data_IF_922608074900
#
_entry.id   IF_922608074900
#
_cell.length_a   1.000
_cell.length_b   1.000
_cell.length_c   1.000
_cell.angle_alpha   90.00
_cell.angle_beta   90.00
_cell.angle_gamma   90.00
#
_symmetry.space_group_name_H-M   'P 1'
#
loop_
_entity.id
_entity.type
_entity.pdbx_description
1 polymer ?
#
# COMPACT_ATOMS: atom_id res chain seq x y z
N UNK A 1 0.08 2.73 5.80
CA UNK A 1 -0.95 4.02 5.53
C UNK A 1 -2.25 3.27 4.85
N UNK A 2 -3.08 4.74 5.23
CA UNK A 2 -4.60 4.31 4.86
C UNK A 2 -4.72 3.29 3.59
N UNK A 3 -3.90 3.51 2.21
CA UNK A 3 -4.03 3.35 1.11
C UNK A 3 -3.82 1.57 1.11
N UNK A 4 -3.33 1.04 2.00
CA UNK A 4 -2.93 0.01 2.73
C UNK A 4 -4.21 -1.53 3.42
N UNK A 5 -5.42 -0.30 3.73
CA UNK A 5 -6.38 -0.74 3.81
C UNK A 5 -7.77 -0.45 3.82
N UNK A 6 -8.45 -1.25 3.16
CA UNK A 6 -10.24 -1.15 2.54
C UNK A 6 -10.54 -0.13 3.19
N UNK A 7 -10.92 0.73 2.47
CA UNK A 7 -11.72 2.12 3.29
C UNK A 7 -12.63 2.61 4.20
N UNK A 8 -13.51 1.02 4.54
CA UNK A 8 -14.30 0.59 5.20
C UNK A 8 -13.53 0.35 6.70
N UNK A 9 -13.09 -0.31 6.92
CA UNK A 9 -12.04 -0.71 7.62
C UNK A 9 -10.67 0.30 8.53
N UNK A 10 -10.35 1.35 7.54
CA UNK A 10 -9.46 2.46 7.99
C UNK A 10 -10.78 3.30 8.55
N UNK A 11 -12.09 4.04 8.05
CA UNK A 11 -12.80 4.53 8.54
C UNK A 11 -13.31 4.21 9.98
N UNK A 12 -13.04 3.25 10.25
CA UNK A 12 -13.80 2.67 12.11
C UNK A 12 -12.62 3.33 12.82
N UNK A 13 -11.56 2.50 12.06
CA UNK A 13 -9.46 2.96 12.58
C UNK A 13 -9.92 4.14 13.06
N UNK A 14 -10.39 5.11 11.79
CA UNK A 14 -9.70 6.50 12.09
C UNK A 14 -10.66 7.33 13.10
N UNK A 15 -11.76 6.83 13.18
CA UNK A 15 -13.33 7.29 13.86
C UNK A 15 -12.85 7.22 15.26
N UNK A 16 -12.47 5.71 15.71
CA UNK A 16 -11.97 5.01 16.81
C UNK A 16 -10.51 6.10 17.31
N UNK A 17 -9.52 6.06 16.27
CA UNK A 17 -8.24 7.39 17.09
C UNK A 17 -8.71 8.32 17.38
N UNK A 18 -9.36 9.10 16.77
CA UNK A 18 -10.33 10.54 16.73
C UNK A 18 -10.95 10.82 18.09
N UNK A 19 -11.64 10.03 18.34
CA UNK A 19 -12.39 9.22 19.79
C UNK A 19 -11.36 9.39 20.81
N UNK A 20 -10.24 8.36 20.68
CA UNK A 20 -9.36 8.36 21.90
C UNK A 20 -8.43 9.73 21.80
N UNK A 21 -7.62 10.33 20.83
CA UNK A 21 -7.61 11.86 21.11
C UNK A 21 -8.55 12.90 21.55
N UNK A 22 -9.63 13.20 21.47
CA UNK A 22 -10.48 14.05 22.15
C UNK A 22 -10.76 13.64 23.55
N UNK A 23 -10.64 12.27 23.97
CA UNK A 23 -10.77 11.65 25.45
C UNK A 23 -9.44 12.08 25.91
N UNK A 24 -8.27 12.02 25.29
CA UNK A 24 -6.64 12.17 25.93
C UNK A 24 -6.35 13.75 26.05
N UNK A 25 -7.30 14.64 25.26
CA UNK A 25 -7.16 15.81 25.13
C UNK A 25 -7.93 16.84 26.36
N UNK A 26 -8.93 15.96 26.93
CA UNK A 26 -10.53 15.89 28.01
C UNK A 26 -9.71 15.81 29.63
N UNK A 27 -9.08 16.99 29.76
CA UNK A 27 -8.52 17.36 31.43
C UNK A 27 -9.86 16.96 32.74
N UNK A 28 -11.33 17.03 31.99
CA UNK A 28 -12.42 16.19 32.83
C UNK A 28 -12.63 14.63 32.59
N UNK A 29 -11.54 13.88 31.36
CA UNK A 29 -12.29 12.52 31.10
C UNK A 29 -12.04 11.73 32.77
N UNK A 30 -13.06 11.03 32.52
CA UNK A 30 -13.31 10.25 33.76
C UNK A 30 -12.29 8.51 33.17
N UNK A 31 -12.29 7.24 34.27
CA UNK A 31 -11.43 6.74 33.66
C UNK A 31 -12.21 5.87 32.90
N UNK A 32 -13.49 5.96 33.36
CA UNK A 32 -14.27 4.68 32.13
C UNK A 32 -14.29 5.90 30.79
N UNK A 33 -14.37 6.95 30.53
CA UNK A 33 -14.67 7.49 29.37
C UNK A 33 -13.06 6.94 28.46
N UNK A 34 -11.84 6.73 29.39
CA UNK A 34 -11.05 6.47 28.92
C UNK A 34 -10.30 4.73 28.85
N UNK A 35 -11.08 3.80 29.28
CA UNK A 35 -11.35 2.59 29.00
C UNK A 35 -11.97 1.97 28.07
N UNK A 36 -13.75 3.11 27.86
CA UNK A 36 -14.12 2.76 26.36
C UNK A 36 -13.74 3.54 25.18
N UNK A 37 -12.71 4.52 25.37
CA UNK A 37 -11.94 5.19 24.28
C UNK A 37 -11.03 3.86 23.81
N UNK A 38 -10.40 3.37 25.04
CA UNK A 38 -9.03 2.35 24.92
C UNK A 38 -9.72 1.28 24.29
N UNK A 39 -10.71 0.35 24.57
CA UNK A 39 -12.07 -0.93 24.34
C UNK A 39 -11.86 -0.30 22.73
N UNK A 40 -12.86 0.65 22.55
CA UNK A 40 -12.66 1.01 20.90
C UNK A 40 -11.53 0.75 19.78
N UNK A 41 -10.84 1.63 20.68
CA UNK A 41 -9.55 1.69 19.48
C UNK A 41 -8.95 0.43 19.31
N UNK A 42 -8.65 -0.09 20.09
CA UNK A 42 -8.24 -1.29 20.23
C UNK A 42 -9.10 -2.53 19.36
N UNK A 43 -10.46 -2.52 19.68
CA UNK A 43 -11.31 -3.16 18.45
C UNK A 43 -11.12 -2.76 17.40
N UNK A 44 -11.00 -1.31 16.61
CA UNK A 44 -10.98 -0.96 15.48
C UNK A 44 -9.91 -1.08 15.00
N UNK A 45 -8.51 -1.93 15.31
CA UNK A 45 -7.23 -2.00 15.36
C UNK A 45 -7.47 -3.37 14.50
N UNK A 46 -8.06 -4.00 15.75
CA UNK A 46 -7.84 -5.80 15.29
C UNK A 46 -9.15 -5.90 14.49
N UNK A 47 -10.39 -5.01 13.73
CA UNK A 47 -10.95 -4.70 12.81
C UNK A 47 -10.40 -4.28 11.07
N UNK A 48 -8.98 -3.66 11.80
CA UNK A 48 -8.24 -3.06 9.88
C UNK A 48 -8.15 -4.40 9.01
N UNK A 49 -8.53 -4.51 7.71
CA UNK A 49 -8.35 -5.55 7.20
C UNK A 49 -7.83 -4.95 5.90
N UNK A 50 -6.77 -5.58 5.54
CA UNK A 50 -5.62 -5.05 4.07
C UNK A 50 -6.71 -5.06 2.93
N UNK A 51 -6.26 -3.92 2.13
CA UNK A 51 -7.06 -3.96 0.81
C UNK A 51 -6.07 -5.72 0.58
N UNK A 52 -6.73 -6.32 -0.36
CA UNK A 52 -6.21 -7.53 -1.22
C UNK A 52 -5.36 -6.99 -2.21
N UNK A 53 -3.76 -6.99 -1.87
CA UNK A 53 -3.18 -6.82 -3.25
C UNK A 53 -3.23 -8.04 -4.36
N UNK A 54 -3.73 -7.58 -5.44
CA UNK A 54 -3.80 -8.93 -6.37
C UNK A 54 -2.28 -8.40 -6.87
N UNK A 55 -1.12 -9.41 -6.14
CA UNK A 55 -0.06 -9.78 -6.63
C UNK A 55 0.27 -9.45 -7.95
N UNK A 56 0.66 -8.35 -8.90
CA UNK A 56 0.63 -8.66 -10.42
C UNK A 56 1.54 -9.68 -10.28
N UNK A 57 1.09 -10.67 -11.72
CA UNK A 57 1.64 -11.62 -12.02
C UNK A 57 2.44 -11.18 -13.32
N UNK A 58 4.10 -10.42 -12.57
CA UNK A 58 4.43 -10.40 -13.71
C UNK A 58 5.36 -11.31 -14.54
N UNK A 59 5.12 -12.37 -14.19
CA UNK A 59 5.93 -13.39 -15.06
C UNK A 59 6.00 -13.33 -16.33
N UNK A 60 4.89 -13.16 -17.06
CA UNK A 60 5.13 -13.25 -18.53
C UNK A 60 5.68 -12.15 -18.79
N UNK A 61 5.89 -10.79 -18.39
CA UNK A 61 6.71 -9.70 -18.63
C UNK A 61 8.05 -9.65 -18.74
N UNK A 62 8.22 -10.37 -17.54
CA UNK A 62 9.64 -10.69 -17.26
C UNK A 62 10.73 -11.46 -18.47
N UNK A 63 9.34 -12.34 -18.84
CA UNK A 63 9.72 -13.43 -19.82
C UNK A 63 10.16 -12.37 -21.35
N UNK A 64 9.23 -12.04 -21.37
CA UNK A 64 9.66 -11.15 -22.60
C UNK A 64 10.31 -10.20 -22.71
N UNK A 65 10.57 -10.07 -21.38
CA UNK A 65 11.93 -8.37 -21.40
C UNK A 65 13.39 -9.51 -21.20
N UNK A 66 13.20 -10.43 -20.56
CA UNK A 66 14.75 -11.40 -20.85
C UNK A 66 14.65 -12.47 -22.13
N UNK A 67 13.54 -12.10 -23.23
CA UNK A 67 13.94 -12.70 -24.53
C UNK A 67 14.48 -11.78 -25.76
N UNK A 68 13.75 -10.37 -25.20
CA UNK A 68 14.26 -9.73 -25.86
C UNK A 68 15.76 -8.77 -26.05
N UNK A 69 16.50 -8.91 -24.60
CA UNK A 69 17.34 -8.41 -23.99
C UNK A 69 18.53 -9.32 -25.13
N UNK A 70 17.96 -11.03 -24.72
CA UNK A 70 18.82 -12.00 -25.94
C UNK A 70 18.51 -11.68 -27.37
N UNK A 71 18.08 -11.35 -28.04
CA UNK A 71 17.72 -10.72 -29.15
C UNK A 71 18.41 -9.55 -29.88
N UNK A 72 18.50 -8.54 -28.56
CA UNK A 72 19.94 -7.46 -28.83
C UNK A 72 21.09 -8.05 -28.44
N UNK A 73 21.52 -8.82 -28.36
CA UNK A 73 22.86 -8.96 -28.52
C UNK A 73 23.13 -10.14 -30.18
N UNK A 74 22.03 -10.41 -30.22
CA UNK A 74 22.27 -11.38 -31.82
C UNK A 74 21.80 -11.12 -32.74
N UNK A 75 20.90 -9.93 -32.90
CA UNK A 75 20.62 -9.37 -34.29
C UNK A 75 21.02 -7.66 -34.25
N UNK A 76 21.83 -6.96 -33.36
CA UNK A 76 22.62 -5.71 -33.66
C UNK A 76 24.27 -6.39 -34.23
N UNK A 77 24.38 -6.75 -35.74
CA UNK A 77 25.43 -6.36 -36.18
C UNK A 77 25.41 -4.68 -36.06
N UNK A 78 26.95 -4.56 -36.33
CA UNK A 78 27.06 -2.76 -35.81
C UNK A 78 26.03 -1.85 -36.99
N UNK A 79 25.84 -2.03 -37.76
CA UNK A 79 24.78 -1.62 -38.85
C UNK A 79 23.74 -1.24 -38.15
N UNK A 80 23.15 -1.98 -37.29
CA UNK A 80 21.81 -1.55 -36.78
C UNK A 80 21.66 -0.07 -35.46
N UNK A 81 22.89 0.00 -34.79
CA UNK A 81 23.13 1.10 -33.93
C UNK A 81 23.03 2.37 -34.65
N UNK A 82 23.22 2.26 -36.02
CA UNK A 82 23.79 3.74 -36.62
C UNK A 82 22.77 4.37 -36.88
N UNK A 83 21.35 3.82 -37.51
CA UNK A 83 19.75 4.57 -37.47
C UNK A 83 19.76 4.74 -36.05
N UNK A 84 20.17 4.43 -34.97
CA UNK A 84 19.19 4.49 -33.33
C UNK A 84 19.54 5.83 -32.97
N UNK A 85 21.23 5.97 -33.50
CA UNK A 85 22.25 7.17 -32.64
C UNK A 85 21.88 8.92 -33.85
N UNK A 86 21.48 8.26 -34.40
CA UNK A 86 21.48 10.09 -35.85
C UNK A 86 19.99 10.52 -35.55
N UNK A 87 19.23 10.01 -35.07
CA UNK A 87 17.84 10.48 -34.47
C UNK A 87 17.50 10.93 -33.28
#
# INVERSE_FOLDING_TARGET
QEKDYTASSWKVYSEALQQAQTVADQTTATQAEVDQAEAKLRSAVKQLAKVPTKEVDKTNLLKIIKENEKHQEKDYTASSWKVYSEA
#
